data_IF_560258935238
#
_entry.id   IF_560258935238
#
_cell.length_a   1.000
_cell.length_b   1.000
_cell.length_c   1.000
_cell.angle_alpha   90.00
_cell.angle_beta   90.00
_cell.angle_gamma   90.00
#
_symmetry.space_group_name_H-M   'P 1'
#
loop_
_entity.id
_entity.type
_entity.pdbx_description
1 polymer ?
#
# COMPACT_ATOMS: atom_id res chain seq x y z
N UNK A 1 15.48 19.86 -16.91
CA UNK A 1 14.90 20.62 -16.86
C UNK A 1 15.65 20.45 -14.99
N UNK A 2 15.55 21.11 -14.07
CA UNK A 2 15.66 21.18 -12.63
C UNK A 2 14.65 20.40 -12.07
N UNK A 3 14.46 19.27 -11.34
CA UNK A 3 13.52 18.51 -10.57
C UNK A 3 12.58 19.81 -9.88
N UNK A 4 12.98 20.50 -9.55
CA UNK A 4 12.27 21.76 -8.85
C UNK A 4 11.61 22.46 -9.46
N UNK A 5 12.01 22.79 -10.74
CA UNK A 5 11.68 23.62 -11.45
C UNK A 5 10.20 22.95 -12.11
N UNK A 6 10.25 21.72 -12.36
CA UNK A 6 9.49 21.01 -13.07
C UNK A 6 8.32 20.24 -12.58
N UNK A 7 8.61 20.38 -10.86
CA UNK A 7 8.12 20.20 -10.15
C UNK A 7 6.56 21.15 -10.16
N UNK A 8 7.23 22.24 -9.84
CA UNK A 8 6.85 23.93 -10.19
C UNK A 8 5.97 23.83 -11.49
N UNK A 9 6.23 23.57 -12.51
CA UNK A 9 5.19 23.40 -13.97
C UNK A 9 4.59 22.84 -13.88
N UNK A 10 4.40 21.37 -13.27
CA UNK A 10 3.56 20.46 -13.18
C UNK A 10 2.36 20.97 -12.22
N UNK A 11 2.77 21.56 -10.99
CA UNK A 11 1.67 21.99 -10.15
C UNK A 11 0.96 23.49 -10.16
N UNK A 12 1.70 24.17 -11.71
CA UNK A 12 1.17 25.22 -11.88
C UNK A 12 -0.29 24.76 -12.58
N UNK A 13 0.02 23.62 -13.55
CA UNK A 13 -0.92 23.08 -14.27
C UNK A 13 -2.12 22.13 -13.93
N UNK A 14 -2.01 21.30 -12.38
CA UNK A 14 -2.77 20.76 -12.09
C UNK A 14 -3.64 21.61 -11.23
N UNK A 15 -3.48 22.94 -11.20
CA UNK A 15 -4.14 24.08 -10.49
C UNK A 15 -5.11 23.54 -9.31
N UNK A 16 -4.38 23.45 -8.69
CA UNK A 16 -4.63 22.33 -7.18
C UNK A 16 -3.05 21.20 -6.42
N UNK A 17 -3.43 21.36 -5.26
CA UNK A 17 -2.76 20.20 -4.71
C UNK A 17 -1.98 18.83 -5.02
N UNK A 18 -1.18 18.51 -5.03
CA UNK A 18 -0.80 17.12 -6.03
C UNK A 18 0.36 16.18 -4.64
N UNK A 19 0.00 14.95 -4.53
CA UNK A 19 0.78 14.18 -4.21
C UNK A 19 2.31 13.94 -4.71
N UNK A 20 3.16 13.89 -4.56
CA UNK A 20 4.80 14.17 -4.49
C UNK A 20 4.80 12.84 -5.69
N UNK A 21 4.56 11.49 -5.61
CA UNK A 21 4.29 10.43 -6.79
C UNK A 21 3.71 10.82 -7.87
N UNK A 22 2.59 12.07 -7.92
CA UNK A 22 2.21 12.00 -9.10
C UNK A 22 2.74 13.40 -9.52
N UNK A 23 3.30 14.13 -9.12
CA UNK A 23 4.22 15.47 -9.40
C UNK A 23 5.27 14.77 -9.80
N UNK A 24 5.85 13.64 -9.20
CA UNK A 24 7.03 13.09 -10.42
C UNK A 24 6.35 12.20 -11.41
N UNK A 25 5.54 11.26 -11.27
CA UNK A 25 5.36 10.63 -12.51
C UNK A 25 4.62 12.00 -13.44
N UNK A 26 4.18 12.89 -13.81
CA UNK A 26 3.81 14.01 -14.66
C UNK A 26 5.52 14.46 -14.95
N UNK A 27 5.92 14.75 -14.04
CA UNK A 27 7.44 15.10 -14.53
C UNK A 27 7.66 14.51 -15.75
N UNK A 28 8.06 13.57 -15.80
CA UNK A 28 8.43 12.16 -16.00
C UNK A 28 7.54 12.10 -17.78
N UNK A 29 6.81 11.81 -17.45
CA UNK A 29 5.66 11.80 -18.53
C UNK A 29 5.33 12.94 -19.77
N UNK A 30 5.93 14.12 -18.92
CA UNK A 30 5.98 14.82 -20.04
C UNK A 30 7.39 15.41 -20.20
N UNK A 31 7.94 14.96 -20.10
CA UNK A 31 9.73 14.74 -20.26
C UNK A 31 10.76 16.23 -20.11
N UNK A 32 9.70 16.73 -18.52
CA UNK A 32 10.61 18.12 -17.90
C UNK A 32 11.81 17.57 -17.16
N UNK A 33 11.01 16.52 -16.84
CA UNK A 33 12.58 15.68 -15.90
C UNK A 33 13.11 14.32 -16.16
N UNK A 34 14.23 14.34 -15.87
CA UNK A 34 14.59 13.04 -16.07
C UNK A 34 15.63 12.49 -14.96
N UNK A 35 15.35 10.97 -14.16
CA UNK A 35 15.99 10.55 -13.18
C UNK A 35 16.29 9.29 -13.64
N UNK A 36 17.99 9.45 -13.12
CA UNK A 36 18.79 8.40 -13.20
C UNK A 36 18.51 7.84 -11.82
N UNK A 37 17.90 7.74 -10.95
CA UNK A 37 18.21 7.31 -9.21
C UNK A 37 16.59 6.24 -9.31
N UNK A 38 17.07 5.07 -8.65
CA UNK A 38 15.69 3.59 -8.51
C UNK A 38 14.78 4.26 -7.47
N UNK A 39 14.30 5.70 -7.16
CA UNK A 39 13.58 6.19 -6.47
C UNK A 39 13.25 7.42 -6.59
N UNK A 40 13.04 7.87 -8.21
CA UNK A 40 12.14 9.40 -8.66
C UNK A 40 11.33 10.26 -7.75
N UNK A 41 10.60 9.14 -7.03
CA UNK A 41 9.58 9.77 -5.96
C UNK A 41 10.14 10.28 -4.93
N UNK A 42 10.53 9.50 -4.17
CA UNK A 42 11.58 9.85 -2.92
C UNK A 42 12.35 11.41 -3.42
N UNK A 43 12.84 11.28 -4.12
CA UNK A 43 13.93 12.60 -4.75
C UNK A 43 13.01 13.57 -4.98
N UNK A 44 12.05 14.02 -5.39
CA UNK A 44 11.08 14.82 -5.72
C UNK A 44 10.37 15.34 -4.33
N UNK A 45 10.44 14.60 -3.90
CA UNK A 45 9.33 14.99 -2.37
C UNK A 45 10.48 15.80 -1.39
N UNK A 46 11.80 14.53 -1.04
CA UNK A 46 12.25 15.25 -0.23
C UNK A 46 13.20 16.97 -1.09
N UNK A 47 13.20 17.11 -2.18
CA UNK A 47 13.71 18.42 -3.18
C UNK A 47 12.67 19.11 -2.55
N UNK A 48 11.00 19.27 -2.47
CA UNK A 48 10.00 19.67 -2.14
C UNK A 48 10.06 19.84 -0.65
N UNK A 49 10.61 19.07 0.15
CA UNK A 49 10.54 19.75 1.28
C UNK A 49 11.03 20.12 1.75
N UNK A 50 12.93 19.81 1.41
CA UNK A 50 14.16 20.89 1.56
C UNK A 50 13.87 22.36 0.88
N UNK A 51 13.01 22.66 -0.23
CA UNK A 51 12.93 23.61 -1.01
C UNK A 51 11.52 24.81 0.56
N UNK A 52 11.11 23.93 0.65
CA UNK A 52 10.14 24.76 1.90
C UNK A 52 10.80 24.94 3.23
N UNK A 53 11.53 23.83 3.58
CA UNK A 53 12.24 24.07 4.73
C UNK A 53 13.39 25.18 4.78
N UNK A 54 14.19 25.52 4.18
CA UNK A 54 14.68 26.37 3.38
C UNK A 54 14.76 27.65 2.97
N UNK A 55 13.97 27.99 2.54
CA UNK A 55 12.81 29.07 1.91
C UNK A 55 11.49 29.50 2.99
N UNK A 56 11.11 28.60 3.77
CA UNK A 56 9.79 29.18 4.66
C UNK A 56 9.04 29.83 3.96
N UNK A 57 8.14 30.65 4.20
CA UNK A 57 7.39 31.32 3.68
C UNK A 57 7.74 31.89 2.05
N UNK A 58 9.08 32.06 1.75
CA UNK A 58 9.30 32.60 0.50
C UNK A 58 9.72 31.24 -0.78
N UNK A 59 9.33 30.03 -0.11
CA UNK A 59 9.23 28.91 -1.11
C UNK A 59 7.74 29.46 -2.30
N UNK A 60 8.54 28.46 -3.41
CA UNK A 60 7.21 28.65 -4.60
C UNK A 60 6.26 27.90 -3.82
N UNK A 61 6.11 26.38 -3.11
CA UNK A 61 5.81 25.59 -2.51
C UNK A 61 5.00 25.69 -1.36
N UNK A 62 3.94 25.33 -1.11
CA UNK A 62 3.23 24.69 0.03
C UNK A 62 3.06 23.19 0.64
N UNK A 63 3.21 22.84 1.72
CA UNK A 63 2.84 21.31 2.26
C UNK A 63 1.65 21.66 2.74
N UNK A 64 0.34 21.44 2.12
CA UNK A 64 -0.75 20.96 2.37
C UNK A 64 -1.59 20.02 2.68
N UNK A 65 -0.46 18.84 2.95
CA UNK A 65 -0.70 17.46 3.93
C UNK A 65 0.33 16.51 3.88
N UNK A 66 0.08 15.15 4.52
CA UNK A 66 0.83 14.01 3.95
C UNK A 66 1.26 13.94 2.62
N UNK A 67 2.65 14.06 1.96
CA UNK A 67 2.64 13.95 0.55
C UNK A 67 2.26 14.65 -0.18
N UNK A 68 1.60 15.99 0.14
CA UNK A 68 0.67 16.65 -0.54
C UNK A 68 1.28 17.97 -0.80
N UNK A 69 1.61 18.46 -1.56
CA UNK A 69 2.08 19.96 -2.64
C UNK A 69 1.41 20.57 -3.27
N UNK A 70 1.62 22.17 -3.13
CA UNK A 70 0.73 23.20 -4.47
C UNK A 70 1.59 24.27 -3.91
N UNK A 71 1.39 24.88 -5.14
CA UNK A 71 1.91 26.28 -5.44
C UNK A 71 1.38 27.34 -4.28
N UNK A 72 2.28 28.27 -3.67
CA UNK A 72 1.90 29.53 -2.65
C UNK A 72 1.01 29.93 -3.50
N UNK A 73 -0.25 30.29 -3.07
CA UNK A 73 -0.91 31.13 -3.76
C UNK A 73 -1.12 33.02 -3.98
N UNK A 74 -0.06 32.82 -2.66
CA UNK A 74 0.26 34.87 -2.80
C UNK A 74 0.79 35.35 -3.94
N UNK A 75 1.52 34.53 -5.04
CA UNK A 75 2.05 34.82 -5.72
C UNK A 75 1.16 34.59 -7.36
N UNK A 76 0.40 33.69 -7.38
CA UNK A 76 -0.43 33.18 -8.07
C UNK A 76 -2.09 33.41 -8.60
N UNK A 77 -2.72 34.54 -8.09
CA UNK A 77 -4.00 35.34 -8.36
C UNK A 77 -3.67 36.33 -8.74
N UNK A 78 -3.57 36.67 -9.78
CA UNK A 78 -4.41 37.94 -10.79
C UNK A 78 -6.12 37.43 -10.59
N UNK A 79 -7.01 37.74 -9.91
CA UNK A 79 -8.69 37.54 -10.12
C UNK A 79 -8.91 36.69 -9.43
N UNK A 80 -9.66 36.28 -8.33
CA UNK A 80 -11.12 36.41 -8.02
C UNK A 80 -12.06 35.36 -8.06
N UNK A 81 -12.61 34.74 -7.20
CA UNK A 81 -13.16 35.40 -6.00
C UNK A 81 -13.96 34.46 -5.49
N UNK A 82 -14.05 33.81 -4.29
CA UNK A 82 -15.09 33.37 -3.50
C UNK A 82 -14.53 32.34 -2.04
N UNK A 83 -14.04 32.13 -0.82
CA UNK A 83 -14.05 31.19 -0.07
C UNK A 83 -15.73 30.77 0.16
N UNK A 84 -16.13 29.39 0.99
CA UNK A 84 -16.11 29.48 1.60
C UNK A 84 -15.03 28.08 2.38
N UNK A 85 -14.99 28.05 3.89
CA UNK A 85 -14.19 26.95 4.60
C UNK A 85 -15.49 26.55 5.26
N UNK A 86 -14.68 25.30 6.34
CA UNK A 86 -15.58 23.84 5.73
C UNK A 86 -17.02 23.17 7.10
N UNK A 87 -17.42 22.30 6.37
CA UNK A 87 -18.40 21.04 7.08
C UNK A 87 -18.16 20.36 7.03
N UNK A 88 -18.52 19.49 7.42
CA UNK A 88 -17.82 17.90 8.61
C UNK A 88 -19.03 17.06 7.07
N UNK A 89 -19.14 15.93 6.81
CA UNK A 89 -19.49 15.20 6.35
C UNK A 89 -18.89 14.03 6.50
N UNK A 90 -18.99 13.34 7.45
CA UNK A 90 -19.86 11.70 8.16
C UNK A 90 -20.43 11.69 6.50
N UNK A 91 -20.51 9.98 6.15
CA UNK A 91 -21.08 8.99 5.62
C UNK A 91 -22.30 9.31 5.30
N UNK A 92 -22.78 8.92 4.38
CA UNK A 92 -24.53 8.81 4.03
C UNK A 92 -24.24 8.08 2.57
N UNK A 93 -24.75 6.66 2.70
CA UNK A 93 -24.92 5.71 2.03
C UNK A 93 -26.59 7.19 1.27
N UNK A 94 -26.55 6.76 -0.46
CA UNK A 94 -27.68 7.79 -1.26
C UNK A 94 -27.95 7.02 -2.36
N UNK A 95 -28.76 6.35 -2.80
CA UNK A 95 -29.33 5.91 -4.02
C UNK A 95 -30.03 7.31 -5.00
N UNK A 96 -29.68 7.52 -5.86
CA UNK A 96 -29.87 8.88 -6.97
C UNK A 96 -28.25 9.32 -7.44
N UNK A 97 -28.20 8.43 -8.83
CA UNK A 97 -27.37 9.30 -9.77
C UNK A 97 -26.27 8.57 -10.29
N UNK A 98 -25.18 8.31 -9.65
CA UNK A 98 -23.61 8.27 -9.71
C UNK A 98 -23.33 7.46 -9.31
N UNK A 99 -22.54 6.38 -9.88
CA UNK A 99 -21.97 5.32 -9.27
C UNK A 99 -20.44 6.06 -8.80
N UNK A 100 -20.18 4.81 -7.39
CA UNK A 100 -19.14 5.18 -6.86
C UNK A 100 -17.56 5.19 -7.88
N UNK A 101 -16.65 5.61 -8.01
CA UNK A 101 -15.39 5.52 -8.92
C UNK A 101 -14.85 4.38 -9.03
N UNK A 102 -14.97 3.40 -8.12
CA UNK A 102 -14.72 2.03 -8.04
C UNK A 102 -15.78 1.57 -8.58
N UNK A 103 -17.03 1.73 -9.05
CA UNK A 103 -18.04 1.13 -9.38
C UNK A 103 -18.13 1.40 -10.63
N UNK A 104 -17.85 2.46 -11.16
CA UNK A 104 -17.82 3.10 -12.45
C UNK A 104 -16.84 2.59 -13.59
N UNK A 105 -15.39 2.24 -12.36
CA UNK A 105 -14.24 1.89 -13.12
C UNK A 105 -14.22 0.60 -13.61
N UNK A 106 -15.11 -0.60 -12.70
CA UNK A 106 -15.60 -1.58 -13.27
C UNK A 106 -16.16 -1.56 -14.54
N UNK A 107 -17.44 -1.00 -14.44
CA UNK A 107 -18.46 -0.87 -15.42
C UNK A 107 -17.79 -0.66 -16.64
N UNK A 108 -17.01 0.47 -16.91
CA UNK A 108 -16.08 0.91 -17.95
C UNK A 108 -14.84 0.13 -18.28
N UNK A 109 -14.34 -1.14 -17.80
CA UNK A 109 -13.37 -2.23 -18.01
C UNK A 109 -14.42 -2.67 -18.49
N UNK A 110 -15.41 -3.80 -17.94
CA UNK A 110 -16.49 -4.95 -18.41
C UNK A 110 -16.81 -4.30 -19.66
N UNK A 111 -17.55 -3.08 -19.84
CA UNK A 111 -17.66 -2.94 -21.23
C UNK A 111 -16.59 -2.58 -22.23
N UNK A 112 -15.59 -2.54 -21.77
CA UNK A 112 -14.00 -3.24 -22.95
C UNK A 112 -14.26 -4.39 -23.70
N UNK A 113 -14.33 -3.96 -25.56
CA UNK A 113 -14.40 -4.91 -26.74
C UNK A 113 -13.36 -6.18 -26.44
N UNK A 114 -12.49 -5.83 -25.99
CA UNK A 114 -11.29 -6.53 -26.08
C UNK A 114 -10.39 -7.27 -24.81
N UNK A 115 -11.24 -6.65 -23.49
CA UNK A 115 -10.95 -6.89 -22.24
C UNK A 115 -9.11 -6.75 -21.75
N UNK A 116 -9.07 -5.70 -22.69
CA UNK A 116 -7.76 -5.17 -22.35
C UNK A 116 -8.02 -4.59 -21.04
N UNK A 117 -6.55 -4.01 -20.49
CA UNK A 117 -6.57 -3.68 -19.37
C UNK A 117 -6.59 -1.73 -19.92
N UNK A 118 -7.21 -1.21 -19.48
CA UNK A 118 -6.84 0.46 -19.99
C UNK A 118 -5.92 1.05 -18.91
N UNK A 119 -5.35 2.29 -19.03
CA UNK A 119 -4.74 3.53 -18.43
C UNK A 119 -5.73 4.37 -17.74
N UNK A 120 -5.73 4.13 -16.37
CA UNK A 120 -6.57 4.96 -15.33
C UNK A 120 -6.97 6.03 -15.71
N UNK A 121 -6.42 6.95 -16.54
CA UNK A 121 -6.63 7.84 -17.06
C UNK A 121 -7.97 7.72 -18.49
N UNK A 122 -7.85 6.84 -19.44
CA UNK A 122 -9.05 6.43 -19.73
C UNK A 122 -10.23 6.05 -19.42
N UNK A 123 -9.85 4.97 -18.11
CA UNK A 123 -11.08 4.36 -17.47
C UNK A 123 -11.69 5.38 -17.17
N UNK A 124 -11.25 6.77 -16.65
CA UNK A 124 -11.65 7.76 -15.89
C UNK A 124 -12.51 8.94 -17.02
N UNK A 125 -11.71 9.30 -18.12
CA UNK A 125 -12.09 9.47 -19.29
C UNK A 125 -13.71 9.15 -20.08
N UNK A 126 -13.84 7.55 -19.77
CA UNK A 126 -14.67 6.85 -20.37
C UNK A 126 -15.68 7.13 -19.12
N UNK A 127 -15.65 6.98 -17.74
CA UNK A 127 -16.59 6.99 -16.63
C UNK A 127 -17.30 8.45 -16.84
N UNK A 128 -16.73 9.10 -17.24
CA UNK A 128 -17.17 10.86 -17.69
C UNK A 128 -17.80 11.17 -18.12
N UNK A 129 -17.54 10.61 -19.80
CA UNK A 129 -18.06 10.47 -20.89
C UNK A 129 -19.68 9.68 -20.80
N UNK A 130 -19.81 9.01 -20.00
CA UNK A 130 -21.03 8.08 -19.80
C UNK A 130 -21.53 8.45 -18.60
N UNK A 131 -21.37 9.60 -18.19
CA UNK A 131 -21.81 9.97 -16.89
C UNK A 131 -22.17 8.92 -15.90
N UNK A 132 -21.12 8.07 -15.38
CA UNK A 132 -21.13 6.65 -14.62
C UNK A 132 -20.26 7.66 -13.23
N UNK A 133 -19.71 8.64 -13.55
CA UNK A 133 -19.10 9.52 -12.21
C UNK A 133 -19.46 10.70 -12.72
N UNK A 134 -19.97 11.72 -11.31
CA UNK A 134 -19.55 13.62 -11.56
C UNK A 134 -18.73 14.04 -10.86
N UNK A 135 -17.72 14.90 -11.24
CA UNK A 135 -16.53 14.95 -10.40
C UNK A 135 -16.77 16.17 -10.35
N UNK A 136 -16.58 17.11 -8.98
CA UNK A 136 -15.92 18.40 -8.74
C UNK A 136 -14.80 18.76 -8.71
N UNK A 137 -13.77 17.52 -8.17
CA UNK A 137 -12.32 18.16 -8.19
C UNK A 137 -11.51 17.99 -9.42
N UNK A 138 -10.42 18.24 -9.46
CA UNK A 138 -9.75 18.97 -10.48
C UNK A 138 -8.93 17.83 -10.87
N UNK A 139 -9.15 16.74 -10.34
CA UNK A 139 -8.34 15.64 -10.67
C UNK A 139 -8.94 14.31 -10.78
N UNK A 140 -9.91 13.88 -11.39
CA UNK A 140 -10.67 12.57 -11.25
C UNK A 140 -9.98 11.20 -12.23
N UNK A 141 -8.96 11.70 -12.29
CA UNK A 141 -8.18 10.81 -13.05
C UNK A 141 -7.09 9.68 -11.64
N UNK A 142 -6.91 10.91 -11.01
CA UNK A 142 -5.75 10.54 -10.14
C UNK A 142 -6.81 10.10 -8.61
N UNK A 143 -7.81 11.01 -8.83
CA UNK A 143 -9.06 10.18 -7.66
C UNK A 143 -9.27 8.53 -8.09
N UNK A 144 -9.98 8.30 -9.27
CA UNK A 144 -9.94 7.08 -9.91
C UNK A 144 -9.05 5.99 -9.44
N UNK A 145 -7.74 6.05 -9.67
CA UNK A 145 -6.79 5.62 -9.58
C UNK A 145 -6.34 5.27 -8.50
N UNK A 146 -6.49 6.18 -7.27
CA UNK A 146 -6.31 5.65 -5.94
C UNK A 146 -7.43 5.08 -5.35
N UNK A 147 -8.73 5.03 -5.50
CA UNK A 147 -9.57 4.27 -5.22
C UNK A 147 -9.52 3.13 -5.54
N UNK A 148 -9.50 2.97 -6.97
CA UNK A 148 -8.80 1.05 -7.88
C UNK A 148 -7.72 0.79 -6.67
N UNK A 149 -6.59 1.47 -6.20
CA UNK A 149 -5.34 1.09 -5.72
C UNK A 149 -6.00 0.71 -3.92
N UNK A 150 -6.99 1.77 -3.26
CA UNK A 150 -7.50 1.22 -2.27
C UNK A 150 -8.27 0.00 -1.83
N UNK A 151 -9.24 0.03 -3.16
CA UNK A 151 -9.97 -1.10 -3.31
C UNK A 151 -9.27 -2.62 -3.64
N UNK A 152 -8.28 -2.67 -3.88
CA UNK A 152 -7.36 -3.65 -4.27
C UNK A 152 -7.14 -4.06 -2.53
N UNK A 153 -6.09 -3.09 -2.18
CA UNK A 153 -5.39 -3.20 -0.79
C UNK A 153 -6.54 -3.95 0.41
N UNK A 154 -7.97 -3.27 0.15
CA UNK A 154 -8.55 -3.44 1.26
C UNK A 154 -9.02 -4.46 1.33
N UNK A 155 -9.58 -5.32 -0.25
CA UNK A 155 -9.72 -6.82 -0.35
C UNK A 155 -8.59 -8.08 0.10
N UNK A 156 -7.30 -7.46 -0.61
CA UNK A 156 -6.34 -8.29 0.13
C UNK A 156 -6.02 -8.72 1.58
N UNK A 157 -6.28 -7.02 2.06
CA UNK A 157 -6.33 -7.67 3.85
C UNK A 157 -7.35 -8.46 4.35
N UNK A 158 -8.54 -8.42 3.45
CA UNK A 158 -9.60 -8.72 4.00
C UNK A 158 -9.59 -10.65 3.90
N UNK A 159 -8.83 -10.51 2.60
CA UNK A 159 -9.07 -12.00 2.24
C UNK A 159 -10.03 -12.20 1.17
N UNK A 160 -10.46 -11.02 0.33
CA UNK A 160 -11.37 -11.34 -0.23
C UNK A 160 -10.51 -11.71 -1.73
N UNK A 161 -11.43 -11.86 -2.80
CA UNK A 161 -11.16 -11.74 -4.57
C UNK A 161 -10.85 -10.26 -4.42
N UNK A 162 -9.77 -10.13 -5.28
CA UNK A 162 -9.59 -8.69 -5.81
C UNK A 162 -10.97 -8.20 -7.19
N UNK A 163 -11.37 -7.04 -7.06
CA UNK A 163 -11.81 -6.70 -8.57
C UNK A 163 -11.11 -6.17 -9.80
N UNK A 164 -9.94 -5.92 -9.79
CA UNK A 164 -8.73 -5.14 -10.00
C UNK A 164 -7.40 -5.76 -10.13
N UNK A 165 -6.76 -5.75 -11.26
CA UNK A 165 -5.31 -5.88 -11.73
C UNK A 165 -4.70 -5.24 -11.98
N UNK A 166 -3.47 -4.70 -11.20
CA UNK A 166 -2.62 -4.19 -11.86
C UNK A 166 -1.49 -4.50 -12.67
N UNK A 167 -1.77 -3.83 -14.05
CA UNK A 167 -0.68 -4.74 -14.95
C UNK A 167 0.89 -4.02 -15.13
N UNK A 168 1.22 -2.63 -14.24
CA UNK A 168 1.91 -1.62 -14.41
C UNK A 168 1.95 -0.07 -15.08
N UNK A 169 2.74 0.23 -14.84
CA UNK A 169 2.70 2.21 -15.75
C UNK A 169 0.98 2.36 -15.73
N UNK A 170 0.16 2.36 -14.75
CA UNK A 170 -0.73 3.05 -14.43
C UNK A 170 -2.19 2.41 -15.30
N UNK A 171 -1.97 0.81 -15.43
CA UNK A 171 -2.93 0.07 -16.46
C UNK A 171 -3.75 -1.26 -15.22
N UNK A 172 -4.77 -0.63 -15.71
CA UNK A 172 -5.72 -1.69 -14.47
C UNK A 172 -6.50 -2.55 -15.82
N UNK A 173 -6.73 -3.74 -15.02
CA UNK A 173 -7.54 -4.31 -15.54
C UNK A 173 -8.82 -5.53 -14.83
N UNK A 174 -9.91 -5.49 -15.23
CA UNK A 174 -10.76 -6.79 -14.36
C UNK A 174 -9.57 -8.18 -13.60
N UNK A 175 -10.24 -8.17 -12.92
CA UNK A 175 -9.63 -9.89 -12.56
C UNK A 175 -10.56 -10.97 -12.70
N UNK A 176 -11.55 -10.53 -13.27
CA UNK A 176 -12.28 -11.63 -14.04
C UNK A 176 -12.18 -11.67 -15.61
N UNK A 177 -11.35 -10.99 -16.18
CA UNK A 177 -10.95 -11.31 -17.45
C UNK A 177 -9.80 -12.15 -17.80
N UNK A 178 -9.31 -12.37 -16.59
CA UNK A 178 -8.19 -13.99 -16.42
C UNK A 178 -9.55 -14.81 -17.16
N UNK A 179 -9.20 -15.46 -17.91
CA UNK A 179 -9.82 -16.74 -17.53
C UNK A 179 -9.88 -17.62 -16.16
N UNK A 180 -11.14 -18.06 -15.76
CA UNK A 180 -11.14 -18.70 -14.15
C UNK A 180 -10.31 -19.90 -14.18
N UNK A 181 -9.73 -20.08 -15.17
CA UNK A 181 -8.55 -21.45 -14.92
C UNK A 181 -7.05 -20.82 -14.76
N UNK A 182 -7.09 -19.92 -15.53
CA UNK A 182 -5.95 -19.02 -15.16
C UNK A 182 -5.69 -18.07 -13.75
N UNK A 183 -7.03 -17.38 -13.53
CA UNK A 183 -7.07 -17.12 -12.07
C UNK A 183 -6.45 -17.94 -10.97
N UNK A 184 -7.40 -19.34 -10.99
CA UNK A 184 -7.11 -20.75 -10.51
C UNK A 184 -6.19 -21.16 -10.34
N UNK A 185 -5.20 -20.94 -11.21
CA UNK A 185 -3.53 -21.22 -11.31
C UNK A 185 -3.00 -20.63 -10.61
N UNK A 186 -2.84 -19.39 -10.76
CA UNK A 186 -2.20 -18.52 -10.33
C UNK A 186 -2.56 -18.26 -8.87
N UNK A 187 -3.40 -18.50 -8.12
CA UNK A 187 -3.66 -18.78 -7.33
C UNK A 187 -3.26 -20.29 -6.16
N UNK A 188 -3.33 -20.93 -6.86
CA UNK A 188 -3.26 -22.34 -6.67
C UNK A 188 -1.71 -22.24 -6.45
N UNK A 189 -0.60 -21.44 -7.39
CA UNK A 189 1.05 -21.50 -7.05
C UNK A 189 0.82 -20.34 -6.35
N UNK A 190 0.26 -19.43 -6.04
CA UNK A 190 0.56 -18.68 -5.08
C UNK A 190 0.65 -19.37 -3.25
N UNK A 191 -0.46 -20.14 -3.64
CA UNK A 191 -0.41 -20.91 -2.50
C UNK A 191 0.81 -22.43 -2.35
N UNK A 192 0.89 -22.91 -2.90
CA UNK A 192 1.84 -23.85 -3.16
C UNK A 192 3.34 -23.19 -2.71
N UNK A 193 3.49 -21.70 -3.04
CA UNK A 193 4.73 -21.17 -2.49
C UNK A 193 4.50 -20.22 -1.30
N UNK A 194 3.71 -19.72 -1.03
CA UNK A 194 3.26 -20.05 0.53
C UNK A 194 3.99 -20.59 1.30
N UNK A 195 2.87 -22.03 1.03
CA UNK A 195 2.93 -23.05 2.07
C UNK A 195 4.35 -23.72 1.97
N UNK A 196 5.42 -23.61 0.87
CA UNK A 196 7.14 -24.19 0.93
C UNK A 196 7.74 -23.09 1.45
N UNK A 197 7.32 -22.02 1.92
CA UNK A 197 8.36 -20.49 2.62
C UNK A 197 7.75 -21.16 4.10
N UNK A 198 6.56 -21.28 4.51
CA UNK A 198 6.29 -21.62 6.20
C UNK A 198 6.80 -23.16 6.12
N UNK A 199 7.29 -24.30 5.52
CA UNK A 199 8.15 -25.01 5.59
C UNK A 199 9.05 -24.98 5.95
N UNK A 200 10.25 -24.44 5.10
CA UNK A 200 11.60 -23.71 5.27
C UNK A 200 11.35 -23.44 6.34
N UNK A 201 10.52 -22.22 6.61
CA UNK A 201 10.59 -21.46 8.37
C UNK A 201 10.43 -21.97 9.43
N UNK A 202 9.81 -23.67 9.32
CA UNK A 202 9.23 -24.46 10.29
C UNK A 202 10.39 -25.92 10.34
N UNK A 203 11.52 -25.77 8.99
CA UNK A 203 12.53 -26.69 9.27
C UNK A 203 13.55 -25.76 9.87
N UNK A 204 14.01 -24.53 9.50
CA UNK A 204 15.13 -24.26 9.91
C UNK A 204 15.43 -24.09 11.63
N UNK A 205 16.36 -23.74 12.15
CA UNK A 205 16.93 -23.54 13.44
C UNK A 205 16.24 -22.82 13.85
N UNK A 206 16.55 -22.69 15.08
CA UNK A 206 15.98 -21.40 16.45
C UNK A 206 16.58 -20.17 15.74
N UNK A 207 17.50 -20.00 16.10
CA UNK A 207 18.10 -18.85 15.51
C UNK A 207 18.50 -18.57 13.65
N UNK A 208 18.11 -19.46 13.50
CA UNK A 208 17.30 -19.36 11.63
C UNK A 208 16.20 -19.03 11.35
N UNK A 209 15.27 -19.31 12.25
CA UNK A 209 13.92 -19.04 12.05
C UNK A 209 13.67 -16.94 12.36
N UNK A 210 14.57 -16.67 13.76
CA UNK A 210 14.73 -15.55 14.82
C UNK A 210 15.55 -14.58 13.20
N UNK A 211 16.14 -15.16 12.57
CA UNK A 211 16.91 -13.92 11.83
C UNK A 211 16.53 -13.75 10.50
N UNK A 212 15.51 -15.12 10.23
CA UNK A 212 14.22 -14.42 8.70
C UNK A 212 13.26 -13.61 9.37
N UNK A 213 13.00 -13.83 10.55
CA UNK A 213 12.00 -12.58 11.18
C UNK A 213 12.37 -11.14 11.44
N UNK A 214 14.19 -11.71 11.79
CA UNK A 214 14.63 -9.71 11.37
C UNK A 214 14.66 -9.56 9.88
N UNK A 215 14.86 -10.32 9.16
CA UNK A 215 14.87 -9.97 7.78
C UNK A 215 13.24 -9.32 7.39
N UNK A 216 12.72 -10.23 7.44
CA UNK A 216 10.86 -9.36 7.86
C UNK A 216 10.61 -8.34 7.88
N UNK A 217 11.03 -8.25 9.44
CA UNK A 217 10.55 -7.05 10.11
C UNK A 217 11.66 -5.43 9.26
N UNK A 218 13.11 -5.85 8.90
CA UNK A 218 13.43 -5.05 8.16
C UNK A 218 13.17 -4.69 6.89
N UNK A 219 12.15 -5.44 5.70
CA UNK A 219 11.84 -5.38 4.66
C UNK A 219 10.07 -4.53 5.05
N UNK A 220 10.12 -4.87 6.45
CA UNK A 220 9.01 -3.70 6.63
C UNK A 220 8.68 -2.55 6.82
N UNK A 221 10.16 -2.17 7.35
CA UNK A 221 10.61 -0.91 7.82
C UNK A 221 11.28 -0.65 9.32
N UNK A 222 11.05 -1.50 9.78
CA UNK A 222 11.98 -1.58 11.01
C UNK A 222 13.29 -1.56 11.07
N UNK A 223 13.86 -0.49 11.84
CA UNK A 223 15.28 0.24 11.91
C UNK A 223 15.68 -0.66 13.60
N UNK A 224 16.91 -0.37 13.35
CA UNK A 224 17.44 -0.67 15.05
C UNK A 224 17.40 -2.16 15.61
N UNK A 225 17.66 -2.98 14.69
CA UNK A 225 17.00 -4.61 14.72
C UNK A 225 18.32 -5.17 15.49
N UNK A 226 18.11 -5.41 16.97
CA UNK A 226 18.47 -6.23 17.67
C UNK A 226 18.47 -7.57 18.17
N UNK A 227 19.10 -8.71 18.28
CA UNK A 227 18.99 -10.06 18.05
C UNK A 227 19.38 -10.03 19.83
N UNK A 228 17.97 -10.66 21.07
CA UNK A 228 18.58 -10.49 22.32
C UNK A 228 18.85 -11.77 22.71
N UNK A 229 20.10 -11.96 23.45
CA UNK A 229 20.63 -12.69 23.79
C UNK A 229 19.63 -13.81 24.89
N UNK A 230 20.06 -15.22 24.96
CA UNK A 230 19.11 -15.88 25.04
C UNK A 230 19.22 -15.87 27.24
N UNK A 231 19.17 -14.73 27.63
CA UNK A 231 19.57 -14.61 29.31
C UNK A 231 18.30 -14.09 29.74
N UNK A 232 17.44 -14.69 30.14
CA UNK A 232 16.34 -13.83 31.35
C UNK A 232 15.09 -12.47 30.65
N UNK A 233 15.68 -12.49 29.54
CA UNK A 233 14.24 -11.71 29.10
C UNK A 233 13.12 -12.07 28.75
N UNK A 234 12.59 -12.80 29.44
CA UNK A 234 10.66 -13.45 29.66
C UNK A 234 10.41 -13.91 27.92
N UNK A 235 11.60 -14.34 27.31
CA UNK A 235 11.18 -14.91 26.08
C UNK A 235 11.04 -13.80 24.57
N UNK A 236 11.55 -12.32 24.80
CA UNK A 236 11.73 -11.83 23.69
C UNK A 236 13.01 -12.38 23.10
N UNK A 237 13.17 -12.17 21.63
CA UNK A 237 14.17 -12.71 20.80
C UNK A 237 14.90 -11.85 20.04
N UNK A 238 14.00 -10.98 19.64
CA UNK A 238 14.11 -9.85 18.68
C UNK A 238 13.24 -8.57 19.13
N UNK A 239 14.20 -7.31 19.54
CA UNK A 239 13.86 -6.13 19.39
C UNK A 239 13.69 -4.95 18.04
N UNK A 240 12.91 -4.23 17.76
CA UNK A 240 13.26 -2.76 16.96
C UNK A 240 12.39 -1.70 16.90
N UNK A 241 12.74 -0.70 15.70
CA UNK A 241 12.13 0.44 16.67
C UNK A 241 11.14 0.50 15.05
N UNK A 242 9.89 1.17 14.54
CA UNK A 242 9.05 1.16 13.62
C UNK A 242 9.48 2.83 13.44
N UNK A 243 10.02 3.38 12.49
CA UNK A 243 9.63 4.87 12.37
C UNK A 243 8.48 5.09 11.50
N UNK A 244 7.47 5.82 11.89
CA UNK A 244 6.62 6.61 11.18
C UNK A 244 6.72 7.90 10.90
N UNK A 245 6.82 8.44 9.50
CA UNK A 245 7.00 9.59 9.28
C UNK A 245 8.10 10.76 9.90
N UNK A 246 9.20 10.10 10.26
CA UNK A 246 10.22 10.51 10.69
C UNK A 246 10.47 10.72 12.16
N UNK A 247 9.36 10.82 12.81
CA UNK A 247 8.85 11.71 14.17
C UNK A 247 8.28 10.56 15.15
N UNK A 248 7.64 9.36 14.64
CA UNK A 248 6.71 8.35 15.67
C UNK A 248 7.52 7.27 15.66
N UNK A 249 8.16 7.04 16.69
CA UNK A 249 8.90 5.68 17.10
C UNK A 249 8.19 5.03 17.86
N UNK A 250 7.59 3.39 17.64
CA UNK A 250 7.11 2.58 18.21
C UNK A 250 7.99 1.57 18.05
N UNK A 251 8.60 1.14 19.33
CA UNK A 251 9.19 0.26 19.81
C UNK A 251 8.48 -1.12 19.99
N UNK A 252 9.11 -2.14 19.50
CA UNK A 252 8.56 -3.59 19.32
C UNK A 252 9.48 -4.34 20.11
N UNK A 253 9.01 -5.62 20.67
CA UNK A 253 9.62 -6.62 21.17
C UNK A 253 8.95 -8.16 20.82
N UNK A 254 9.88 -8.12 20.08
CA UNK A 254 9.61 -9.52 18.93
C UNK A 254 9.58 -11.10 19.68
N UNK A 255 9.08 -12.00 19.78
CA UNK A 255 8.68 -13.29 19.96
C UNK A 255 9.28 -14.25 18.91
N UNK A 256 9.85 -14.85 18.52
CA UNK A 256 9.79 -15.48 17.15
C UNK A 256 9.43 -17.39 17.73
N UNK A 257 8.23 -17.95 17.34
CA UNK A 257 8.11 -19.14 17.97
C UNK A 257 8.16 -20.31 16.55
N UNK A 258 8.80 -21.22 16.55
CA UNK A 258 8.67 -21.77 15.60
C UNK A 258 8.41 -23.00 15.85
N UNK A 259 7.26 -23.18 15.55
CA UNK A 259 6.07 -24.21 17.13
C UNK A 259 4.90 -24.80 15.27
N UNK A 260 4.94 -26.60 15.92
CA UNK A 260 4.02 -27.40 15.14
C UNK A 260 2.38 -26.92 15.85
N UNK A 261 2.36 -26.86 17.22
CA UNK A 261 0.98 -26.41 17.90
C UNK A 261 1.05 -25.07 18.40
N UNK A 262 -0.28 -25.25 18.08
CA UNK A 262 -0.78 -23.28 18.76
C UNK A 262 -0.18 -22.83 19.82
N UNK A 263 0.21 -21.60 19.55
CA UNK A 263 0.86 -20.40 20.77
C UNK A 263 -0.52 -20.52 21.91
N UNK A 264 -0.12 -20.75 23.19
CA UNK A 264 -1.55 -20.60 24.00
C UNK A 264 -1.47 -19.31 24.88
N UNK A 265 -2.09 -18.50 25.15
CA UNK A 265 -2.47 -17.29 26.21
C UNK A 265 -1.04 -17.25 27.56
N UNK A 266 -0.62 -18.42 28.14
CA UNK A 266 0.81 -18.12 28.75
C UNK A 266 1.79 -17.29 27.99
N UNK A 267 1.96 -17.84 26.92
CA UNK A 267 2.85 -17.00 26.05
C UNK A 267 2.51 -15.53 26.05
N UNK A 268 1.58 -15.32 25.43
CA UNK A 268 1.11 -14.06 25.29
C UNK A 268 1.57 -13.08 26.37
N UNK A 269 1.25 -13.77 27.83
CA UNK A 269 1.57 -12.95 28.81
C UNK A 269 2.99 -12.93 29.21
N UNK A 270 3.66 -14.47 28.87
CA UNK A 270 4.86 -14.18 29.07
C UNK A 270 5.75 -12.95 28.15
N UNK A 271 5.46 -12.88 27.19
CA UNK A 271 5.83 -11.80 26.00
C UNK A 271 5.86 -10.57 27.04
N UNK A 272 3.99 -10.23 27.49
CA UNK A 272 3.80 -8.85 27.62
C UNK A 272 4.46 -8.45 28.96
N UNK A 273 4.75 -9.51 30.25
CA UNK A 273 5.47 -9.24 31.38
C UNK A 273 7.23 -9.15 31.09
N UNK A 274 7.67 -9.04 29.70
CA UNK A 274 8.54 -8.46 29.40
C UNK A 274 9.02 -7.33 28.39
N UNK A 275 8.14 -6.69 28.51
CA UNK A 275 7.68 -5.64 27.34
C UNK A 275 8.44 -4.39 28.37
N UNK A 276 8.91 -3.43 28.14
CA UNK A 276 9.81 -1.93 28.40
C UNK A 276 8.48 -1.04 28.66
N UNK A 277 8.82 -0.15 29.23
CA UNK A 277 8.03 1.24 29.07
C UNK A 277 7.71 1.44 27.79
N UNK A 278 6.57 1.99 27.37
CA UNK A 278 5.92 2.26 26.25
C UNK A 278 6.51 1.30 24.68
N UNK A 279 6.91 0.05 24.76
CA UNK A 279 6.97 -1.17 23.86
C UNK A 279 5.87 -2.01 23.74
N UNK A 280 5.62 -2.42 22.57
CA UNK A 280 4.50 -3.09 22.32
C UNK A 280 5.19 -4.59 21.83
N UNK A 281 4.19 -5.72 22.27
CA UNK A 281 5.09 -6.78 22.03
C UNK A 281 4.52 -7.65 20.21
N UNK A 282 5.21 -8.48 19.81
CA UNK A 282 4.69 -9.12 18.70
C UNK A 282 5.31 -10.29 18.48
N UNK A 283 4.27 -11.36 18.20
CA UNK A 283 4.81 -12.95 18.63
C UNK A 283 4.44 -13.40 16.67
N UNK A 284 5.77 -13.96 16.67
CA UNK A 284 5.60 -14.78 14.94
C UNK A 284 5.70 -16.05 15.53
N UNK A 285 4.98 -16.94 14.67
CA UNK A 285 4.97 -17.99 14.75
C UNK A 285 4.62 -18.77 13.04
N UNK A 286 5.17 -20.00 13.18
CA UNK A 286 5.15 -20.80 12.38
C UNK A 286 3.54 -21.73 12.27
N UNK A 287 3.07 -21.99 13.72
CA UNK A 287 1.61 -22.35 13.64
C UNK A 287 0.88 -21.52 13.83
N UNK A 288 -0.46 -21.49 14.14
CA UNK A 288 -1.75 -20.44 15.01
C UNK A 288 -1.69 -20.29 15.95
N UNK A 289 -2.76 -19.39 16.51
CA UNK A 289 -2.81 -18.84 17.76
C UNK A 289 -4.12 -19.61 18.55
N UNK A 290 -4.59 -19.90 19.88
CA UNK A 290 -5.73 -20.84 20.32
C UNK A 290 -6.21 -19.19 20.43
N UNK A 291 -7.87 -19.60 20.89
CA UNK A 291 -8.55 -18.86 21.03
C UNK A 291 -8.48 -17.88 22.23
N UNK A 292 -8.16 -18.28 23.67
CA UNK A 292 -7.41 -17.40 24.57
C UNK A 292 -6.42 -16.67 24.33
N UNK A 293 -5.28 -17.03 23.27
CA UNK A 293 -4.18 -16.30 23.05
C UNK A 293 -4.52 -15.18 22.48
N UNK A 294 -5.24 -15.00 21.40
CA UNK A 294 -6.00 -14.35 21.17
C UNK A 294 -7.11 -13.10 21.49
N UNK A 295 -7.87 -13.70 22.62
CA UNK A 295 -8.55 -12.86 23.41
C UNK A 295 -7.42 -12.29 24.50
N UNK A 296 -6.40 -12.82 24.67
CA UNK A 296 -5.11 -12.58 26.22
C UNK A 296 -4.53 -11.04 25.22
N UNK A 297 -4.30 -11.43 23.96
CA UNK A 297 -3.46 -10.39 23.06
C UNK A 297 -4.25 -9.15 22.95
N UNK A 298 -5.60 -9.06 22.83
CA UNK A 298 -6.35 -7.69 22.57
C UNK A 298 -6.96 -7.84 24.16
N UNK A 299 -6.62 -7.62 25.21
CA UNK A 299 -7.26 -7.29 26.59
C UNK A 299 -6.80 -5.85 26.65
N UNK A 300 -7.84 -5.20 27.13
CA UNK A 300 -8.18 -3.82 26.61
C UNK A 300 -6.91 -3.02 27.48
N UNK A 301 -7.19 -3.20 28.48
CA UNK A 301 -6.09 -2.41 29.65
C UNK A 301 -4.43 -2.63 29.56
N UNK A 302 -3.88 -3.82 28.68
CA UNK A 302 -2.68 -3.79 28.98
C UNK A 302 -1.95 -3.68 27.64
N UNK A 303 -0.34 -3.28 28.02
CA UNK A 303 0.40 -3.73 26.69
C UNK A 303 -0.13 -3.99 25.68
N UNK A 304 -0.34 -3.68 24.34
CA UNK A 304 -0.50 -4.63 23.06
C UNK A 304 0.61 -5.72 22.67
N UNK A 305 -0.37 -6.63 22.24
CA UNK A 305 0.76 -7.53 21.80
C UNK A 305 0.18 -7.92 20.36
N UNK A 306 0.78 -7.92 19.25
CA UNK A 306 0.63 -8.38 17.67
C UNK A 306 0.69 -9.45 17.78
N UNK A 307 -0.43 -10.65 17.09
CA UNK A 307 0.25 -12.13 16.67
C UNK A 307 0.04 -11.84 14.95
N UNK A 308 0.82 -12.31 14.74
CA UNK A 308 1.13 -13.49 13.36
C UNK A 308 1.54 -14.39 13.39
N UNK A 309 0.22 -15.31 12.23
CA UNK A 309 0.41 -17.01 12.41
C UNK A 309 1.02 -16.84 11.27
N UNK A 310 1.49 -18.18 11.34
CA UNK A 310 2.52 -19.01 9.81
C UNK A 310 1.43 -18.55 8.45
N UNK A 311 0.07 -18.53 8.32
CA UNK A 311 -0.08 -18.26 6.98
C UNK A 311 0.02 -16.47 6.61
N UNK A 312 -0.09 -15.66 7.47
CA UNK A 312 0.01 -14.35 8.13
C UNK A 312 1.58 -13.96 7.40
N UNK A 313 2.37 -14.54 7.89
CA UNK A 313 4.22 -14.57 7.82
C UNK A 313 4.35 -15.28 6.76
N UNK A 314 3.91 -16.22 5.89
CA UNK A 314 4.09 -16.53 4.72
C UNK A 314 4.03 -15.64 3.68
N UNK A 315 2.16 -14.89 3.72
CA UNK A 315 2.37 -14.21 2.59
C UNK A 315 2.97 -12.62 2.73
N UNK A 316 3.32 -12.47 3.68
CA UNK A 316 4.12 -11.02 4.25
C UNK A 316 5.27 -11.67 3.49
N UNK A 317 6.31 -12.62 3.99
CA UNK A 317 7.50 -13.19 3.33
C UNK A 317 7.66 -13.00 1.38
N UNK A 318 6.50 -13.44 1.13
CA UNK A 318 6.24 -13.34 -0.26
C UNK A 318 5.66 -12.19 -0.88
N UNK A 319 5.29 -11.54 0.06
CA UNK A 319 4.67 -10.22 -0.57
C UNK A 319 5.87 -9.30 -0.31
N UNK A 320 7.02 -9.56 0.71
CA UNK A 320 8.44 -8.80 0.67
C UNK A 320 9.58 -9.23 -0.60
N UNK A 321 9.05 -10.65 -1.02
CA UNK A 321 9.80 -11.28 -1.81
C UNK A 321 11.18 -11.55 -1.43
N UNK A 322 10.96 -12.14 0.11
CA UNK A 322 11.78 -13.14 0.89
C UNK A 322 11.91 -14.42 0.50
N UNK A 323 12.72 -15.33 0.09
CA UNK A 323 12.49 -16.37 -0.17
C UNK A 323 11.72 -16.78 -1.42
N UNK A 324 10.89 -15.46 -2.34
CA UNK A 324 10.36 -15.70 -3.24
C UNK A 324 10.55 -14.77 -4.09
N UNK A 325 10.05 -14.72 -5.62
CA UNK A 325 10.20 -14.09 -6.28
C UNK A 325 9.03 -13.87 -7.49
N UNK A 326 8.75 -12.95 -7.45
CA UNK A 326 7.61 -12.32 -8.66
C UNK A 326 7.86 -12.81 -10.44
N UNK A 327 7.06 -13.47 -10.69
CA UNK A 327 7.33 -14.22 -12.45
C UNK A 327 6.41 -13.59 -12.98
N UNK A 328 7.24 -12.71 -14.35
CA UNK A 328 5.97 -12.18 -15.35
C UNK A 328 6.04 -13.11 -16.15
N UNK A 329 4.53 -12.87 -16.76
CA UNK A 329 3.76 -13.69 -17.77
C UNK A 329 3.31 -13.43 -19.07
N UNK A 330 3.28 -13.31 -20.45
CA UNK A 330 2.74 -12.76 -21.24
C UNK A 330 1.72 -13.61 -21.38
N UNK A 331 0.22 -13.35 -21.92
CA UNK A 331 -0.38 -14.27 -22.21
C UNK A 331 -1.56 -13.28 -23.54
N UNK A 332 -1.60 -14.18 -24.47
CA UNK A 332 -1.86 -13.99 -25.85
C UNK A 332 -3.44 -14.26 -25.77
N UNK A 333 -4.35 -13.48 -26.24
CA UNK A 333 -6.06 -14.15 -26.38
C UNK A 333 -6.42 -13.73 -27.94
N UNK A 334 -7.42 -14.33 -28.67
CA UNK A 334 -8.06 -14.40 -29.75
C UNK A 334 -8.48 -12.98 -29.56
N UNK A 335 -8.28 -12.32 -30.42
CA UNK A 335 -9.35 -10.92 -30.60
C UNK A 335 -10.54 -11.55 -30.85
N UNK A 336 -11.66 -11.16 -30.34
CA UNK A 336 -12.92 -11.55 -30.97
C UNK A 336 -13.41 -10.62 -32.43
N UNK A 337 -13.48 -11.29 -33.63
CA UNK A 337 -13.75 -10.88 -34.85
C UNK A 337 -15.33 -10.59 -34.77
N UNK A 338 -15.27 -9.07 -34.45
CA UNK A 338 -16.83 -8.29 -34.87
C UNK A 338 -17.00 -8.14 -36.31
N UNK A 339 -17.65 -10.09 -36.73
CA UNK A 339 -17.48 -9.85 -38.22
C UNK A 339 -18.40 -8.84 -38.38
N UNK A 340 -18.01 -8.22 -39.66
CA UNK A 340 -18.70 -7.48 -40.74
C UNK A 340 -19.61 -8.49 -41.14
N UNK A 341 -20.56 -8.46 -40.79
CA UNK A 341 -22.22 -8.67 -41.77
C UNK A 341 -22.35 -7.44 -42.28
N UNK A 342 -21.55 -7.66 -43.70
CA UNK A 342 -22.30 -7.21 -44.72
C UNK A 342 -23.40 -7.11 -45.95
#
# INVERSE_FOLDING_TARGET
>A
MRAIDAAATVLAEAKGPLHYIMITERMIAQGLWDSEGKTPEATVNARLAVDIRDQGTASRFVRVGRGRFALNAEKDQGQDRGSPSPASARGGDGRGGSASFTDAAERVLAESPDRSPLHYAAITERALERDLIHTEGRTPSATMYSQILTDIRRRETRGEAPRFVQHGRGMVGLAAWLPVEVAGLVEKKNREVRQALLERAGSASPAGFERLVGELLSAMGFEDIEVTRTSNDGGVDLRGTLVVGDTVRIRMAVQAKRWKANVQAPIVQQVRGSLGAHEQGLIVTTSDFSRGAREEALRPDAAPVGLMDGQQFAALLAKHQIGARIQPYELYALADDEGSEG
#
